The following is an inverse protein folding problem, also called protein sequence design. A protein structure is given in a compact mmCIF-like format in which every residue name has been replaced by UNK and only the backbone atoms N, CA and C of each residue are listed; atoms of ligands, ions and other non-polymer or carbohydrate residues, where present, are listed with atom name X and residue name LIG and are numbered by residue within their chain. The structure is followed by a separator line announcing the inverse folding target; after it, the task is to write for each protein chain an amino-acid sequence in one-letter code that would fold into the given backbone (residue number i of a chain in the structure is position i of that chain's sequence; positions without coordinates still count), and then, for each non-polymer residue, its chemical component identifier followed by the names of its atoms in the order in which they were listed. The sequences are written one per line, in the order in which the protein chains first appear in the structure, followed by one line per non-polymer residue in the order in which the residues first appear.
data_IF_142573583726
#
_entry.id   IF_142573583726
#
_cell.length_a   1.000
_cell.length_b   1.000
_cell.length_c   1.000
_cell.angle_alpha   90.00
_cell.angle_beta   90.00
_cell.angle_gamma   90.00
#
_symmetry.space_group_name_H-M   'P 1'
#
loop_
_entity.id
_entity.type
_entity.pdbx_description
1 polymer ?
#
# COMPACT_ATOMS: atom_id res chain seq x y z
N UNK A 1 5.90 -25.71 45.80
CA UNK A 1 6.46 -24.80 45.25
C UNK A 1 6.53 -24.48 43.32
N UNK A 2 5.16 -24.01 42.93
CA UNK A 2 5.70 -23.45 41.43
C UNK A 2 3.96 -22.41 41.32
N UNK A 3 5.13 -20.95 41.75
CA UNK A 3 4.06 -20.16 41.62
C UNK A 3 3.77 -19.56 40.02
N UNK A 4 2.95 -20.05 39.19
CA UNK A 4 2.73 -19.86 37.87
C UNK A 4 2.34 -18.37 37.45
N UNK A 5 3.56 -17.67 36.97
CA UNK A 5 3.39 -16.52 36.45
C UNK A 5 2.46 -16.30 35.93
N UNK A 6 1.30 -14.77 36.16
CA UNK A 6 0.98 -14.34 35.05
C UNK A 6 1.39 -13.60 33.85
N UNK A 7 0.89 -14.50 32.59
CA UNK A 7 1.04 -14.22 31.22
C UNK A 7 0.71 -12.50 31.26
N UNK A 8 1.62 -11.47 31.40
CA UNK A 8 1.49 -10.17 31.06
C UNK A 8 0.96 -10.26 29.19
N UNK A 9 -0.59 -9.41 28.91
CA UNK A 9 -1.55 -9.72 27.87
C UNK A 9 -0.09 -8.45 26.50
N UNK A 10 0.16 -8.99 25.99
CA UNK A 10 1.28 -8.11 25.15
C UNK A 10 0.07 -5.82 25.07
N UNK A 11 0.94 -5.11 24.62
CA UNK A 11 0.83 -3.76 25.49
C UNK A 11 0.33 -3.23 23.73
N UNK A 12 -0.76 -3.25 23.68
CA UNK A 12 -1.49 -2.66 22.63
C UNK A 12 -1.00 -0.94 22.65
N UNK A 13 -0.75 -0.86 21.17
CA UNK A 13 -0.23 0.59 21.37
C UNK A 13 -1.45 1.13 20.53
N UNK A 14 -1.78 2.29 20.61
CA UNK A 14 -3.04 3.46 19.81
C UNK A 14 -2.36 3.83 19.37
N UNK A 15 -2.28 4.38 17.92
CA UNK A 15 -1.99 5.36 16.76
C UNK A 15 -2.79 6.32 16.98
N UNK A 16 -2.44 7.69 16.79
CA UNK A 16 -3.14 8.78 15.84
C UNK A 16 -3.55 8.20 14.84
N UNK A 17 -4.75 8.80 14.19
CA UNK A 17 -4.78 8.79 12.70
C UNK A 17 -4.12 10.32 12.15
N UNK A 18 -3.44 9.67 11.34
CA UNK A 18 -3.10 11.17 10.41
C UNK A 18 -3.92 11.60 9.30
N UNK A 19 -4.28 12.92 9.44
CA UNK A 19 -4.92 13.54 7.86
C UNK A 19 -4.05 13.60 6.83
N UNK A 20 -5.02 12.72 5.55
CA UNK A 20 -4.52 12.69 4.57
C UNK A 20 -5.30 13.38 3.68
N UNK A 21 -4.72 13.94 2.85
CA UNK A 21 -5.47 14.97 1.96
C UNK A 21 -4.39 15.43 0.50
N UNK A 22 -4.66 14.42 -0.83
CA UNK A 22 -3.88 14.38 -1.89
C UNK A 22 -4.03 15.55 -2.59
N UNK A 23 -4.90 16.64 -2.58
CA UNK A 23 -5.05 17.66 -3.19
C UNK A 23 -3.92 19.01 -3.02
N UNK A 24 -3.69 18.88 -1.92
CA UNK A 24 -2.50 20.01 -1.65
C UNK A 24 -1.26 19.90 -2.00
N UNK A 25 -0.94 18.36 -2.19
CA UNK A 25 0.70 18.79 -2.58
C UNK A 25 0.95 18.54 -4.13
N UNK A 26 1.74 19.60 -4.48
CA UNK A 26 2.05 20.59 -5.65
C UNK A 26 2.79 19.34 -6.74
N UNK A 27 3.80 18.71 -5.95
CA UNK A 27 4.48 17.54 -6.33
C UNK A 27 3.69 16.50 -6.72
N UNK A 28 2.63 15.99 -6.87
CA UNK A 28 1.64 15.22 -7.32
C UNK A 28 1.55 15.50 -8.93
N UNK A 29 1.49 16.93 -8.80
CA UNK A 29 0.83 17.76 -10.53
C UNK A 29 1.43 16.43 -11.61
N UNK A 30 2.77 16.11 -11.71
CA UNK A 30 2.60 15.31 -12.86
C UNK A 30 2.15 14.13 -12.88
N UNK A 31 2.19 13.34 -11.65
CA UNK A 31 1.33 11.98 -11.01
C UNK A 31 -0.13 12.11 -11.72
N UNK A 32 -0.54 13.07 -11.19
CA UNK A 32 -2.07 13.65 -11.49
C UNK A 32 -2.25 13.15 -13.60
N UNK A 33 -1.05 14.09 -13.73
CA UNK A 33 -0.77 14.50 -15.69
C UNK A 33 -0.76 13.04 -16.27
N UNK A 34 0.01 12.32 -15.46
CA UNK A 34 0.57 10.87 -15.97
C UNK A 34 -0.75 9.98 -15.79
N UNK A 35 -1.43 10.38 -14.82
CA UNK A 35 -2.89 9.07 -14.73
C UNK A 35 -4.26 9.04 -15.14
N UNK A 36 -4.13 10.97 -15.49
CA UNK A 36 -4.80 10.94 -16.65
C UNK A 36 -4.84 11.14 -18.04
N UNK A 37 -3.61 11.11 -18.43
CA UNK A 37 -3.26 10.63 -19.77
C UNK A 37 -3.17 8.92 -20.09
N UNK A 38 -3.03 8.48 -18.65
CA UNK A 38 -3.69 6.72 -18.92
C UNK A 38 -5.21 6.55 -18.53
N UNK A 39 -5.59 7.54 -18.41
CA UNK A 39 -7.55 7.24 -18.16
C UNK A 39 -7.37 6.59 -16.91
N UNK A 40 -7.13 6.92 -15.94
CA UNK A 40 -7.32 6.30 -14.65
C UNK A 40 -8.50 6.14 -13.76
N UNK A 41 -8.75 4.86 -13.49
CA UNK A 41 -10.18 5.29 -12.52
C UNK A 41 -10.07 6.34 -11.26
N UNK A 42 -10.35 7.23 -11.34
CA UNK A 42 -10.01 8.71 -10.46
C UNK A 42 -10.70 8.09 -8.72
N UNK A 43 -11.80 7.53 -8.74
CA UNK A 43 -12.50 7.12 -7.57
C UNK A 43 -11.49 5.70 -6.57
N UNK A 44 -11.44 5.01 -7.34
CA UNK A 44 -10.30 3.70 -6.58
C UNK A 44 -9.38 4.20 -6.46
N UNK A 45 -8.48 4.94 -7.59
CA UNK A 45 -7.10 5.31 -7.60
C UNK A 45 -6.86 6.10 -6.07
N UNK A 46 -7.60 7.54 -5.91
CA UNK A 46 -7.63 7.95 -4.63
C UNK A 46 -8.18 7.51 -3.64
N UNK A 47 -9.10 6.64 -3.63
CA UNK A 47 -9.45 5.95 -2.21
C UNK A 47 -7.83 4.88 -1.97
N UNK A 48 -7.46 4.06 -2.65
CA UNK A 48 -6.15 3.34 -2.14
C UNK A 48 -5.17 3.51 -2.36
N UNK A 49 -5.00 5.01 -2.52
CA UNK A 49 -3.72 6.12 -1.93
C UNK A 49 -3.98 6.30 -0.74
N UNK A 50 -5.17 6.67 -0.24
CA UNK A 50 -5.93 7.42 1.25
C UNK A 50 -5.69 6.31 2.21
N UNK A 51 -6.02 5.04 2.01
CA UNK A 51 -5.98 4.28 2.96
C UNK A 51 -4.59 3.66 3.12
N UNK A 52 -3.36 3.46 2.15
CA UNK A 52 -2.17 3.21 2.27
C UNK A 52 -1.56 4.40 2.71
N UNK A 53 -1.63 5.79 2.90
CA UNK A 53 -1.47 6.85 3.05
C UNK A 53 -1.88 6.72 5.01
N UNK A 54 -2.65 6.32 5.20
CA UNK A 54 -3.36 5.73 6.81
C UNK A 54 -2.64 5.23 7.46
N UNK A 55 -2.20 4.06 6.53
CA UNK A 55 -1.45 2.82 7.08
C UNK A 55 0.22 3.37 7.54
N UNK A 56 0.72 4.15 6.37
CA UNK A 56 2.31 3.93 6.57
C UNK A 56 2.05 5.05 7.50
N UNK A 57 1.40 6.12 7.65
CA UNK A 57 1.44 7.37 9.22
C UNK A 57 1.48 6.14 10.51
N UNK A 58 0.16 5.58 10.44
CA UNK A 58 0.17 4.84 11.86
C UNK A 58 1.41 3.19 12.38
N UNK A 59 1.81 3.01 10.87
CA UNK A 59 2.85 2.16 10.73
C UNK A 59 4.27 2.79 10.86
N UNK A 60 4.17 3.69 10.98
CA UNK A 60 5.85 4.79 11.14
C UNK A 60 7.00 4.19 12.19
N UNK A 61 6.55 4.11 13.48
CA UNK A 61 7.35 3.44 14.16
C UNK A 61 7.80 1.95 13.81
N UNK A 62 7.22 1.00 13.30
CA UNK A 62 7.64 -0.21 12.74
C UNK A 62 8.53 0.20 11.28
N UNK A 63 7.78 0.84 10.67
CA UNK A 63 8.90 0.66 9.20
C UNK A 63 10.08 1.87 9.09
N UNK A 64 9.99 2.60 10.16
CA UNK A 64 10.75 3.76 10.15
C UNK A 64 11.26 4.93 8.91
N UNK A 65 10.46 5.51 7.96
CA UNK A 65 10.27 5.70 6.60
C UNK A 65 9.94 7.37 6.81
N UNK A 66 10.18 7.77 6.32
CA UNK A 66 9.96 9.41 6.45
C UNK A 66 9.04 10.17 5.14
N UNK A 67 8.95 11.14 4.88
CA UNK A 67 7.98 11.97 3.77
C UNK A 67 8.43 11.61 2.76
N UNK A 68 9.48 10.91 2.28
CA UNK A 68 9.79 10.87 0.59
C UNK A 68 9.33 9.25 0.01
N UNK A 69 9.53 8.71 0.96
CA UNK A 69 8.89 7.33 1.12
C UNK A 69 7.36 7.45 1.04
N UNK A 70 6.91 8.29 1.87
CA UNK A 70 5.45 8.77 1.60
C UNK A 70 4.68 9.15 0.28
N UNK A 71 5.39 9.80 -0.13
CA UNK A 71 5.54 10.54 -1.41
C UNK A 71 5.80 9.24 -2.40
N UNK A 72 6.39 8.55 -2.26
CA UNK A 72 6.62 7.05 -3.36
C UNK A 72 5.26 6.33 -3.34
N UNK A 73 4.92 6.07 -2.41
CA UNK A 73 3.85 5.58 -1.85
C UNK A 73 2.24 5.92 -2.42
N UNK A 74 2.31 7.28 -1.97
CA UNK A 74 0.96 7.97 -2.58
C UNK A 74 1.20 7.85 -4.08
N UNK A 75 2.13 8.25 -4.87
CA UNK A 75 2.44 8.22 -6.53
C UNK A 75 2.30 6.69 -6.60
N UNK A 76 2.44 5.48 -6.24
CA UNK A 76 2.36 4.51 -6.56
C UNK A 76 1.29 4.14 -6.88
N UNK A 77 0.58 4.56 -5.71
CA UNK A 77 -0.70 4.46 -5.59
C UNK A 77 -2.08 5.48 -6.21
N UNK A 78 -1.68 6.23 -6.81
CA UNK A 78 -2.54 7.02 -8.11
C UNK A 78 -2.21 6.00 -9.17
N UNK A 79 -0.97 5.65 -9.32
CA UNK A 79 -1.00 4.93 -10.76
C UNK A 79 -0.83 3.39 -10.61
N UNK A 80 -1.06 3.08 -9.63
CA UNK A 80 -1.21 1.58 -9.80
C UNK A 80 -1.49 0.45 -10.83
N UNK A 81 -2.47 1.36 -11.73
CA UNK A 81 -4.01 0.40 -12.25
C UNK A 81 -3.78 1.11 -13.49
N UNK A 82 -3.08 2.42 -13.90
CA UNK A 82 -2.70 2.75 -15.16
C UNK A 82 -2.26 2.08 -16.24
N UNK A 83 -1.69 0.34 -15.87
CA UNK A 83 -2.07 -0.35 -17.29
C UNK A 83 -2.49 -1.12 -17.88
N UNK A 84 -3.97 -0.43 -17.14
CA UNK A 84 -5.26 -1.28 -17.58
C UNK A 84 -5.62 -0.44 -18.84
N UNK A 85 -5.14 0.96 -18.91
CA UNK A 85 -5.18 1.51 -20.79
C UNK A 85 -4.79 0.32 -21.84
N UNK A 86 -4.17 -0.64 -21.45
CA UNK A 86 -3.98 -1.66 -22.86
C UNK A 86 -4.43 -3.03 -22.52
N UNK A 87 -5.18 -3.20 -21.05
CA UNK A 87 -6.10 -4.25 -20.89
C UNK A 87 -5.30 -4.65 -19.88
N UNK A 88 -6.02 -5.39 -19.28
CA UNK A 88 -6.22 -6.20 -17.97
C UNK A 88 -4.73 -7.24 -17.41
N UNK A 89 -4.48 -7.97 -18.56
CA UNK A 89 -3.67 -9.15 -18.68
C UNK A 89 -2.30 -8.47 -18.16
N UNK A 90 -1.47 -8.81 -17.67
CA UNK A 90 -0.37 -8.20 -17.08
C UNK A 90 -0.28 -6.80 -16.45
N UNK A 91 -1.37 -5.60 -16.37
CA UNK A 91 -1.61 -4.33 -16.32
C UNK A 91 -0.23 -4.12 -15.56
N UNK A 92 -0.16 -4.73 -14.44
CA UNK A 92 1.09 -4.81 -13.44
C UNK A 92 2.47 -4.42 -14.02
N UNK A 93 2.68 -4.72 -15.44
CA UNK A 93 4.15 -5.13 -15.81
C UNK A 93 3.75 -3.75 -16.87
N UNK A 94 2.52 -3.30 -17.62
CA UNK A 94 2.66 -2.51 -17.73
C UNK A 94 2.71 -1.01 -17.41
N UNK A 95 2.53 -1.15 -16.40
CA UNK A 95 1.82 -0.04 -15.01
C UNK A 95 3.80 0.45 -15.08
N UNK A 96 4.48 -0.61 -14.74
CA UNK A 96 5.36 -0.22 -14.60
C UNK A 96 6.66 0.17 -15.75
N UNK A 97 6.19 0.12 -16.71
CA UNK A 97 6.26 0.40 -18.00
C UNK A 97 6.30 2.09 -18.45
N UNK A 98 4.90 2.24 -18.12
CA UNK A 98 4.54 3.74 -18.00
C UNK A 98 5.11 4.58 -17.86
N UNK A 99 4.74 4.05 -15.88
CA UNK A 99 6.05 4.98 -15.22
C UNK A 99 7.73 5.23 -15.66
N UNK A 100 8.39 4.62 -16.09
CA UNK A 100 9.33 4.19 -16.72
C UNK A 100 9.99 5.34 -17.64
N UNK A 101 9.26 4.93 -18.64
CA UNK A 101 8.75 5.61 -20.35
C UNK A 101 8.83 7.17 -20.23
N UNK A 102 7.17 7.55 -19.05
CA UNK A 102 6.80 8.70 -18.57
C UNK A 102 7.54 10.05 -19.04
N UNK A 103 7.29 10.87 -20.09
CA UNK A 103 8.07 12.36 -19.85
C UNK A 103 7.33 13.47 -18.81
N UNK A 104 6.25 12.88 -18.98
CA UNK A 104 5.10 14.00 -17.85
C UNK A 104 5.94 13.68 -16.41
N UNK A 105 6.72 12.59 -16.10
CA UNK A 105 7.33 12.78 -14.61
C UNK A 105 8.55 13.27 -14.74
N UNK A 106 9.17 14.48 -14.15
CA UNK A 106 10.66 15.30 -14.03
C UNK A 106 11.15 14.59 -12.66
N UNK A 107 11.15 12.73 -12.64
CA UNK A 107 11.99 12.48 -11.60
C UNK A 107 13.39 11.85 -12.36
N UNK A 108 14.10 11.31 -11.86
CA UNK A 108 15.25 10.37 -11.68
C UNK A 108 15.06 9.20 -12.11
N UNK A 109 16.05 8.24 -13.06
CA UNK A 109 15.72 6.98 -12.99
C UNK A 109 15.40 6.52 -12.61
N UNK A 110 16.26 6.14 -11.59
CA UNK A 110 15.83 5.75 -10.41
C UNK A 110 14.90 6.02 -9.36
N UNK A 111 14.07 7.11 -9.22
CA UNK A 111 13.14 7.05 -8.38
C UNK A 111 11.87 6.91 -9.30
N UNK A 112 11.89 6.60 -10.62
CA UNK A 112 10.86 5.98 -11.51
C UNK A 112 10.56 4.40 -11.63
N UNK A 113 12.17 4.05 -11.22
CA UNK A 113 12.47 2.42 -11.14
C UNK A 113 11.81 2.00 -9.53
N UNK A 114 12.03 2.92 -8.43
CA UNK A 114 11.30 2.60 -7.24
C UNK A 114 9.40 2.68 -7.39
N UNK A 115 9.02 3.96 -7.73
CA UNK A 115 7.63 3.96 -7.77
C UNK A 115 6.66 3.28 -8.96
N UNK A 116 7.49 2.88 -9.65
CA UNK A 116 7.06 1.59 -11.03
C UNK A 116 6.96 0.45 -10.22
N UNK A 117 8.35 0.30 -9.66
CA UNK A 117 8.61 -1.18 -8.61
C UNK A 117 7.43 -1.36 -7.97
N UNK A 118 7.54 -0.23 -6.60
CA UNK A 118 5.99 -0.65 -5.87
C UNK A 118 4.56 -0.80 -6.46
N UNK A 119 4.26 0.10 -7.60
CA UNK A 119 3.17 0.05 -8.54
C UNK A 119 2.67 -1.13 -8.98
N UNK A 120 4.13 -1.86 -9.38
CA UNK A 120 4.37 -3.71 -10.02
C UNK A 120 3.53 -4.22 -9.15
N UNK A 121 3.77 -4.38 -7.53
CA UNK A 121 3.78 -4.94 -6.67
C UNK A 121 2.63 -5.19 -6.08
N UNK A 122 1.87 -4.52 -6.17
CA UNK A 122 0.30 -4.11 -5.90
C UNK A 122 -0.43 -5.59 -6.22
N UNK A 123 0.15 -6.46 -7.15
CA UNK A 123 -0.72 -8.01 -7.18
C UNK A 123 0.07 -8.94 -7.87
N UNK A 124 -0.25 -10.10 -8.17
CA UNK A 124 0.31 -11.05 -8.36
C UNK A 124 2.33 -11.46 -7.59
N UNK A 125 2.70 -11.93 -8.35
CA UNK A 125 4.19 -12.49 -7.23
C UNK A 125 4.54 -11.17 -6.51
N UNK A 126 5.53 -11.70 -6.03
CA UNK A 126 6.21 -10.88 -4.71
C UNK A 126 7.70 -10.50 -5.15
N UNK A 127 7.94 -9.39 -4.78
CA UNK A 127 9.82 -9.00 -4.94
C UNK A 127 10.72 -10.04 -5.06
N UNK A 128 11.30 -10.31 -6.20
CA UNK A 128 11.69 -11.66 -6.24
C UNK A 128 13.28 -11.23 -7.03
N UNK A 129 14.39 -11.82 -6.87
CA UNK A 129 15.84 -11.98 -7.70
C UNK A 129 15.74 -12.38 -8.99
N UNK A 130 14.83 -12.47 -9.47
CA UNK A 130 13.94 -13.05 -11.18
C UNK A 130 13.43 -11.72 -11.66
N UNK A 131 13.69 -10.85 -11.56
CA UNK A 131 12.51 -9.64 -11.39
C UNK A 131 13.63 -8.08 -11.57
N UNK A 132 14.30 -8.40 -13.05
CA UNK A 132 15.31 -7.24 -13.52
C UNK A 132 15.01 -6.37 -12.83
N UNK A 133 14.18 -5.74 -12.82
CA UNK A 133 13.61 -3.77 -12.07
C UNK A 133 14.09 -4.00 -10.94
N UNK A 134 13.82 -5.17 -10.55
CA UNK A 134 13.97 -4.94 -8.76
C UNK A 134 15.32 -5.55 -8.30
N UNK A 135 15.94 -6.31 -8.86
CA UNK A 135 17.39 -6.20 -9.12
C UNK A 135 18.48 -5.43 -9.12
N UNK A 136 17.97 -4.25 -9.55
CA UNK A 136 18.64 -2.98 -10.51
C UNK A 136 18.53 -1.92 -9.06
N UNK A 137 17.61 -2.17 -7.99
CA UNK A 137 17.45 -1.39 -6.97
C UNK A 137 18.56 -1.73 -5.90
N UNK A 138 19.34 -0.47 -4.99
CA UNK A 138 19.99 -1.13 -4.25
C UNK A 138 19.50 -1.66 -2.96
N UNK A 139 20.10 -1.85 -1.72
CA UNK A 139 19.34 -2.57 -0.91
C UNK A 139 18.34 -1.85 -0.21
N UNK A 140 18.44 -0.13 -0.17
CA UNK A 140 18.05 0.48 1.04
C UNK A 140 16.46 0.53 0.03
N UNK A 141 16.39 0.74 -1.82
CA UNK A 141 15.76 0.66 -2.28
C UNK A 141 14.55 -0.32 -2.27
N UNK A 142 15.44 -1.48 -2.59
CA UNK A 142 14.94 -3.01 -2.08
C UNK A 142 14.02 -3.02 -0.84
N UNK A 143 14.37 -2.24 0.25
CA UNK A 143 13.41 -2.52 1.54
C UNK A 143 12.39 -1.48 1.55
N UNK A 144 12.30 -0.33 0.94
CA UNK A 144 11.60 0.80 0.28
C UNK A 144 10.00 0.10 -0.36
N UNK A 145 10.65 -0.89 -1.59
CA UNK A 145 9.90 -1.36 -2.49
C UNK A 145 9.15 -2.33 -1.53
N UNK A 146 9.56 -3.63 -0.85
CA UNK A 146 9.02 -4.44 0.14
C UNK A 146 7.95 -3.77 1.05
N UNK A 147 8.52 -3.06 1.72
CA UNK A 147 7.38 -2.00 2.85
C UNK A 147 6.22 -1.42 2.39
N UNK A 148 6.42 -0.32 1.07
CA UNK A 148 5.60 0.41 0.45
C UNK A 148 4.43 -0.43 -0.72
N UNK A 149 5.43 -0.97 -0.90
CA UNK A 149 4.47 -2.18 -2.10
C UNK A 149 3.63 -3.29 -1.26
N UNK A 150 3.99 -3.91 0.25
CA UNK A 150 3.08 -4.18 1.24
C UNK A 150 2.29 -3.33 1.33
N UNK A 151 2.09 -2.49 1.68
CA UNK A 151 1.01 -1.08 2.15
C UNK A 151 0.50 -1.12 0.79
N UNK A 152 0.37 -0.69 -0.31
CA UNK A 152 -0.37 -0.29 -1.18
C UNK A 152 -1.19 -2.14 -1.71
N UNK A 153 -0.44 -2.98 -1.86
CA UNK A 153 -1.40 -4.39 -1.86
C UNK A 153 -1.96 -4.68 -0.94
N UNK A 154 -1.92 -4.68 0.17
CA UNK A 154 -3.25 -4.37 1.24
C UNK A 154 -4.22 -3.38 1.06
N UNK A 155 -3.71 -2.21 0.59
CA UNK A 155 -4.83 -1.06 0.02
C UNK A 155 -5.60 -1.33 -0.65
N UNK A 156 -5.00 -1.36 -1.71
CA UNK A 156 -5.62 -2.05 -3.17
C UNK A 156 -6.62 -3.32 -2.96
N UNK A 157 -6.40 -4.31 -1.33
CA UNK A 157 -7.10 -5.36 -1.59
C UNK A 157 -8.09 -5.23 -0.53
N UNK A 158 -8.34 -4.14 0.18
CA UNK A 158 -9.89 -3.28 0.73
C UNK A 158 -10.41 -2.97 -0.07
N UNK A 159 -9.69 -2.18 -1.29
CA UNK A 159 -11.08 -1.54 -2.24
C UNK A 159 -11.25 -2.77 -3.49
N UNK A 160 -10.70 -4.10 -3.28
CA UNK A 160 -11.34 -4.93 -4.69
C UNK A 160 -12.51 -4.62 -5.06
N UNK A 161 -13.26 -4.15 -4.84
CA UNK A 161 -14.43 -3.81 -5.93
C UNK A 161 -14.93 -2.69 -6.05
N UNK A 162 -14.26 -1.43 -5.93
CA UNK A 162 -13.86 0.13 -6.43
C UNK A 162 -14.94 0.93 -5.74
N UNK A 163 -15.69 0.19 -4.90
CA UNK A 163 -17.08 0.63 -4.21
C UNK A 163 -16.62 1.46 -2.61
N UNK A 164 -15.22 1.57 -2.47
CA UNK A 164 -14.96 2.33 -1.23
C UNK A 164 -15.67 1.75 0.22
N UNK A 165 -16.13 0.21 0.02
CA UNK A 165 -16.90 -0.27 1.22
C UNK A 165 -16.04 0.10 2.13
N UNK A 166 -14.63 0.19 2.34
CA UNK A 166 -13.86 0.16 3.89
C UNK A 166 -13.92 1.79 3.18
N UNK A 167 -14.13 2.33 4.37
CA UNK A 167 -14.13 3.70 4.81
C UNK A 167 -12.85 4.43 5.22
N UNK A 168 -12.19 3.52 6.02
CA UNK A 168 -11.22 3.95 6.75
C UNK A 168 -10.19 2.46 7.48
N UNK A 169 -9.50 2.77 8.16
CA UNK A 169 -8.55 1.98 8.85
C UNK A 169 -7.63 2.82 9.82
N UNK A 170 -7.97 1.46 11.15
CA UNK A 170 -7.41 2.24 12.42
C UNK A 170 -6.00 0.82 12.50
N UNK A 171 -4.55 1.08 13.01
CA UNK A 171 -3.80 0.31 12.74
C UNK A 171 -3.56 0.36 14.07
N UNK A 172 -3.48 -1.02 14.53
CA UNK A 172 -2.46 -1.06 16.43
C UNK A 172 -1.31 -2.28 16.09
N UNK A 173 0.05 -2.27 16.96
CA UNK A 173 0.33 -3.22 16.81
C UNK A 173 1.07 -4.08 18.04
N UNK A 174 1.81 -5.29 18.28
CA UNK A 174 2.97 -5.35 19.21
C UNK A 174 3.53 -5.91 18.86
N UNK A 175 4.22 -6.98 19.47
CA UNK A 175 5.65 -7.78 18.61
C UNK A 175 5.56 -8.48 17.90
N UNK A 176 4.27 -9.07 17.56
CA UNK A 176 4.11 -10.58 16.38
C UNK A 176 3.25 -10.04 15.84
N UNK A 177 2.41 -9.07 16.22
CA UNK A 177 0.85 -8.92 14.84
C UNK A 177 1.09 -7.10 14.81
N UNK A 178 0.66 -6.97 13.17
CA UNK A 178 -0.31 -6.19 13.24
C UNK A 178 -1.53 -6.26 12.98
N UNK A 179 -2.88 -5.17 13.56
CA UNK A 179 -4.07 -5.54 13.40
C UNK A 179 -4.47 -4.15 12.69
N UNK A 180 -5.11 -4.63 11.72
CA UNK A 180 -5.72 -3.42 10.81
C UNK A 180 -7.35 -3.46 10.87
N UNK A 181 -8.07 -2.37 11.92
CA UNK A 181 -8.98 -2.39 11.87
C UNK A 181 -9.64 -2.00 10.82
N UNK A 182 -10.62 -2.31 10.11
CA UNK A 182 -11.63 -1.52 8.66
C UNK A 182 -12.78 -1.24 9.53
N UNK A 183 -13.10 0.32 9.10
CA UNK A 183 -13.91 1.21 9.40
C UNK A 183 -14.96 0.72 8.26
N UNK A 184 -16.15 0.14 8.43
CA UNK A 184 -17.06 -0.78 7.09
C UNK A 184 -18.21 -0.23 7.62
N UNK A 185 -19.20 0.64 6.60
CA UNK A 185 -20.83 0.29 7.10
C UNK A 185 -21.51 -0.87 7.51
N UNK A 186 -22.03 -1.15 8.16
CA UNK A 186 -22.61 -2.67 8.56
C UNK A 186 -22.87 -3.24 7.62
N UNK A 187 -24.11 -2.59 6.81
CA UNK A 187 -24.86 -3.38 5.62
C UNK A 187 -23.54 -3.49 4.34
N UNK A 188 -22.49 -3.05 4.71
CA UNK A 188 -21.38 -2.61 3.44
C UNK A 188 -20.53 -3.94 3.70
N UNK A 189 -20.59 -4.52 5.23
CA UNK A 189 -19.41 -5.84 5.33
C UNK A 189 -19.59 -6.88 3.84
N UNK A 190 -18.32 -7.05 2.81
CA UNK A 190 -17.86 -7.61 2.02
C UNK A 190 -17.00 -8.94 1.90
N UNK A 191 -17.30 -10.01 1.54
CA UNK A 191 -16.32 -11.22 2.28
C UNK A 191 -15.30 -11.05 1.24
N UNK A 192 -15.83 -10.23 -0.10
CA UNK A 192 -14.80 -10.04 -1.17
C UNK A 192 -13.36 -9.66 -0.61
N UNK A 193 -13.70 -8.46 -0.24
CA UNK A 193 -12.77 -7.65 0.26
C UNK A 193 -11.66 -7.82 1.58
N UNK A 194 -12.38 -8.65 2.36
CA UNK A 194 -11.81 -9.45 3.80
C UNK A 194 -10.81 -10.71 3.13
N UNK A 195 -11.60 -11.31 2.83
CA UNK A 195 -10.84 -12.73 1.87
C UNK A 195 -9.77 -12.00 0.79
N UNK A 196 -9.48 -10.86 0.02
CA UNK A 196 -8.37 -10.15 -1.07
C UNK A 196 -7.48 -9.95 0.38
N UNK A 197 -7.70 -9.09 1.07
CA UNK A 197 -7.22 -8.47 2.07
C UNK A 197 -6.37 -9.46 3.06
N UNK A 198 -6.95 -10.45 3.19
CA UNK A 198 -6.02 -11.62 3.99
C UNK A 198 -5.12 -12.36 2.88
N UNK A 199 -5.13 -12.53 1.87
CA UNK A 199 -4.42 -12.92 1.00
C UNK A 199 -3.38 -12.01 0.55
N UNK A 200 -3.83 -10.84 0.32
CA UNK A 200 -2.63 -9.55 0.02
C UNK A 200 -2.09 -8.91 0.98
N UNK A 201 -2.39 -9.25 2.11
CA UNK A 201 -1.34 -9.00 3.56
C UNK A 201 0.22 -9.25 3.27
N UNK A 202 0.23 -10.03 2.54
CA UNK A 202 1.48 -11.62 2.39
C UNK A 202 2.84 -10.12 2.47
N UNK A 203 2.77 -9.77 1.45
CA UNK A 203 4.41 -8.73 0.94
C UNK A 203 4.56 -7.69 2.51
N UNK A 204 3.55 -7.54 3.31
CA UNK A 204 3.53 -6.47 4.16
C UNK A 204 4.17 -7.30 5.32
N UNK A 205 3.38 -8.74 5.97
CA UNK A 205 3.97 -9.65 6.66
C UNK A 205 5.34 -10.30 6.20
N UNK A 206 6.15 -10.26 5.29
CA UNK A 206 7.18 -10.35 5.07
C UNK A 206 8.14 -9.27 5.34
N UNK A 207 7.73 -8.08 4.70
CA UNK A 207 8.44 -7.07 4.76
C UNK A 207 8.38 -6.36 6.82
N UNK A 208 7.77 -6.89 7.20
CA UNK A 208 7.38 -6.21 8.67
C UNK A 208 7.40 -7.50 9.67
N UNK A 209 7.69 -8.20 9.26
CA UNK A 209 8.31 -9.62 10.43
C UNK A 209 6.78 -9.79 10.89
N UNK A 210 5.57 -9.27 11.01
CA UNK A 210 4.88 -9.55 11.90
C UNK A 210 3.67 -10.05 11.23
N UNK A 211 2.52 -10.67 11.66
CA UNK A 211 1.39 -11.25 11.18
C UNK A 211 0.61 -10.35 11.18
N UNK A 212 -0.29 -10.35 10.00
CA UNK A 212 -1.68 -9.21 9.83
C UNK A 212 -2.99 -9.56 10.22
N UNK A 213 -3.63 -9.18 10.78
CA UNK A 213 -4.88 -9.34 11.22
C UNK A 213 -6.06 -8.39 10.94
N UNK A 214 -6.72 -8.77 9.81
CA UNK A 214 -8.11 -7.96 9.70
C UNK A 214 -8.88 -7.94 10.56
N UNK A 215 -9.28 -6.93 10.83
CA UNK A 215 -10.87 -6.86 11.74
C UNK A 215 -11.45 -5.71 11.06
N UNK A 216 -12.79 -6.29 11.43
CA UNK A 216 -13.82 -5.20 11.14
C UNK A 216 -14.98 -4.72 11.74
N UNK A 217 -14.23 -3.24 12.20
CA UNK A 217 -15.18 -2.35 13.23
C UNK A 217 -16.62 -1.78 12.10
N UNK A 218 -17.56 -1.49 12.71
CA UNK A 218 -18.85 -1.27 12.06
C UNK A 218 -18.98 -0.20 12.34
N UNK A 219 -18.92 0.81 11.67
CA UNK A 219 -19.31 2.78 11.62
C UNK A 219 -21.02 2.78 12.55
#
# INVERSE_FOLDING_TARGET
MEATTPSQAPTRRKVAAGRFHPKLNPQLAPVYALAEDCLYEVGHAHHVARLASLMFDQLQPLHQLGPKRRFRLTAASLLHDIGHLEGSRRHHKTTLRYILDSRLLPWSQRHRLVVGSIARYHRKALPSPKHDHFVALNATDRRDVRVLGGLLRLADALDTTHRSVVRGVNCRFDDRRIYVECMVRRESRNAAEWGRAVRKADLLVKALERDVCIEWQSL
#
